data_IF_932354266750
#
_entry.id   IF_932354266750
#
_cell.length_a   1.000
_cell.length_b   1.000
_cell.length_c   1.000
_cell.angle_alpha   90.00
_cell.angle_beta   90.00
_cell.angle_gamma   90.00
#
_symmetry.space_group_name_H-M   'P 1'
#
loop_
_entity.id
_entity.type
_entity.pdbx_description
1 polymer ?
#
# COMPACT_ATOMS: atom_id res chain seq x y z
N UNK A 1 9.69 -15.33 -3.82
CA UNK A 1 8.46 -15.69 -2.61
C UNK A 1 7.62 -14.90 -2.13
N UNK A 2 8.23 -13.98 -1.29
CA UNK A 2 7.39 -12.80 -0.44
C UNK A 2 6.47 -12.00 -0.79
N UNK A 3 6.92 -11.40 -2.31
CA UNK A 3 5.42 -10.64 -3.25
C UNK A 3 4.66 -11.45 -3.52
N UNK A 4 4.46 -13.22 -3.63
CA UNK A 4 3.65 -13.61 -4.21
C UNK A 4 2.81 -13.84 -3.10
N UNK A 5 3.36 -14.45 -2.00
CA UNK A 5 2.90 -14.76 -0.50
C UNK A 5 1.34 -13.60 -0.30
N UNK A 6 2.36 -11.85 -0.71
CA UNK A 6 1.38 -10.94 -0.46
C UNK A 6 -0.29 -11.06 -1.73
N UNK A 7 0.42 -11.14 -3.04
CA UNK A 7 -0.66 -11.46 -4.03
C UNK A 7 -1.79 -12.33 -3.37
N UNK A 8 -1.30 -13.44 -3.90
CA UNK A 8 -2.26 -14.61 -3.54
C UNK A 8 -2.86 -14.48 -1.72
N UNK A 9 -2.48 -13.24 -0.90
CA UNK A 9 -3.52 -13.27 0.08
C UNK A 9 -4.75 -12.52 0.12
N UNK A 10 -4.53 -11.39 -1.14
CA UNK A 10 -5.43 -10.57 -1.49
C UNK A 10 -6.57 -11.30 -2.13
N UNK A 11 -6.07 -12.45 -2.93
CA UNK A 11 -6.78 -13.07 -3.70
C UNK A 11 -7.59 -13.94 -3.04
N UNK A 12 -9.05 -13.34 -3.51
CA UNK A 12 -10.42 -14.33 -2.78
C UNK A 12 -10.30 -15.55 -3.20
N UNK A 13 -11.21 -16.31 -2.99
CA UNK A 13 -11.11 -18.62 -3.07
C UNK A 13 -11.80 -18.52 -4.42
N UNK A 14 -11.02 -18.47 -5.58
CA UNK A 14 -11.21 -19.16 -7.09
C UNK A 14 -10.58 -18.13 -7.54
N UNK A 15 -9.93 -16.51 -6.73
CA UNK A 15 -9.73 -15.62 -7.67
C UNK A 15 -8.69 -15.91 -8.51
N UNK A 16 -8.43 -15.43 -9.52
CA UNK A 16 -7.24 -15.51 -10.43
C UNK A 16 -6.26 -14.73 -10.76
N UNK A 17 -5.05 -15.25 -10.61
CA UNK A 17 -3.77 -14.27 -11.02
C UNK A 17 -3.19 -14.87 -12.40
N UNK A 18 -3.04 -13.94 -13.00
CA UNK A 18 -2.81 -13.59 -14.23
C UNK A 18 -1.09 -12.82 -14.26
N UNK A 19 -0.36 -13.64 -14.64
CA UNK A 19 1.27 -13.26 -15.01
C UNK A 19 2.06 -13.24 -16.32
N UNK A 20 2.54 -12.62 -16.75
CA UNK A 20 3.55 -12.45 -17.82
C UNK A 20 4.95 -11.64 -17.34
N UNK A 21 5.55 -12.99 -17.76
CA UNK A 21 7.22 -12.53 -17.52
C UNK A 21 8.23 -13.02 -18.13
N UNK A 22 9.06 -12.54 -18.58
CA UNK A 22 10.48 -12.58 -19.06
C UNK A 22 11.68 -13.16 -18.01
N UNK A 23 11.59 -13.15 -17.11
CA UNK A 23 12.32 -13.22 -15.78
C UNK A 23 12.25 -15.27 -15.53
N UNK A 24 13.33 -15.45 -15.84
CA UNK A 24 13.67 -16.64 -16.04
C UNK A 24 13.28 -17.44 -13.81
N UNK A 25 14.18 -16.48 -13.21
CA UNK A 25 13.84 -16.31 -11.94
C UNK A 25 12.49 -16.58 -11.24
N UNK A 26 11.70 -15.70 -12.09
CA UNK A 26 10.11 -15.07 -11.22
C UNK A 26 9.67 -16.44 -11.78
N UNK A 27 9.86 -17.10 -12.90
CA UNK A 27 9.24 -18.21 -13.53
C UNK A 27 9.39 -19.35 -12.58
N UNK A 28 10.69 -19.89 -11.79
CA UNK A 28 10.89 -20.70 -11.52
C UNK A 28 10.41 -20.80 -9.80
N UNK A 29 10.71 -19.37 -9.58
CA UNK A 29 10.02 -19.18 -8.21
C UNK A 29 8.63 -19.38 -8.04
N UNK A 30 7.78 -19.05 -8.94
CA UNK A 30 6.41 -18.78 -9.09
C UNK A 30 5.60 -20.28 -9.40
N UNK A 31 6.43 -21.27 -10.10
CA UNK A 31 6.03 -22.92 -10.24
C UNK A 31 6.44 -23.71 -8.77
N UNK A 32 7.43 -23.48 -8.23
CA UNK A 32 7.67 -23.56 -6.98
C UNK A 32 6.66 -23.25 -6.00
N UNK A 33 6.48 -21.82 -5.91
CA UNK A 33 5.73 -21.50 -4.78
C UNK A 33 4.00 -22.19 -5.37
N UNK A 34 3.58 -22.16 -6.27
CA UNK A 34 2.10 -23.14 -6.62
C UNK A 34 1.94 -24.48 -6.19
N UNK A 35 3.46 -24.96 -6.71
CA UNK A 35 3.43 -26.68 -6.41
C UNK A 35 2.86 -26.67 -5.23
N UNK A 36 3.94 -26.14 -4.20
CA UNK A 36 3.89 -26.66 -2.40
C UNK A 36 2.84 -26.16 -2.32
N UNK A 37 1.67 -25.69 -2.58
CA UNK A 37 0.69 -24.53 -2.45
C UNK A 37 -0.70 -25.59 -3.00
N UNK A 38 -0.41 -27.05 -4.01
CA UNK A 38 -1.22 -27.38 -4.37
C UNK A 38 -2.48 -26.50 -5.49
N UNK A 39 -1.91 -25.36 -5.71
CA UNK A 39 -2.79 -24.03 -6.71
C UNK A 39 -2.73 -24.95 -7.97
N UNK A 40 -3.81 -24.47 -8.29
CA UNK A 40 -3.76 -24.84 -10.07
C UNK A 40 -3.35 -23.83 -10.97
N UNK A 41 -2.68 -24.03 -12.05
CA UNK A 41 -1.57 -23.58 -12.48
C UNK A 41 -1.64 -23.74 -14.03
N UNK A 42 -1.87 -22.81 -15.24
CA UNK A 42 -2.43 -23.13 -16.72
C UNK A 42 -0.83 -22.42 -16.93
N UNK A 43 -0.44 -23.16 -18.18
CA UNK A 43 0.23 -22.35 -18.82
C UNK A 43 0.10 -21.84 -20.18
N UNK A 44 0.52 -20.78 -20.53
CA UNK A 44 -0.48 -20.14 -21.58
C UNK A 44 0.85 -20.18 -22.69
N UNK A 45 0.61 -20.41 -24.11
CA UNK A 45 1.83 -20.37 -25.26
C UNK A 45 1.86 -18.54 -25.75
N UNK A 46 0.55 -18.01 -25.68
CA UNK A 46 0.67 -16.56 -25.88
C UNK A 46 -0.05 -15.98 -24.12
N UNK A 47 -0.19 -14.58 -24.31
CA UNK A 47 -0.62 -13.64 -23.55
C UNK A 47 -2.24 -13.66 -23.56
N UNK A 48 -2.42 -14.03 -22.15
CA UNK A 48 -3.54 -13.95 -21.63
C UNK A 48 -4.51 -12.70 -21.40
N UNK A 49 -3.57 -11.55 -21.79
CA UNK A 49 -4.33 -10.14 -22.23
C UNK A 49 -4.72 -9.68 -23.23
N UNK A 50 -5.72 -9.37 -23.56
CA UNK A 50 -5.69 -8.64 -25.16
C UNK A 50 -4.96 -7.34 -25.31
N UNK A 51 -4.27 -6.94 -24.26
CA UNK A 51 -3.52 -5.55 -24.92
C UNK A 51 -2.11 -6.08 -24.79
N UNK A 52 -0.95 -6.03 -25.85
CA UNK A 52 0.76 -6.19 -24.78
C UNK A 52 1.46 -4.91 -24.94
N UNK A 53 1.97 -5.03 -23.71
CA UNK A 53 2.36 -3.81 -23.32
C UNK A 53 3.94 -3.64 -24.30
N UNK A 54 4.52 -2.18 -24.59
CA UNK A 54 5.44 -1.87 -24.84
C UNK A 54 7.03 -3.11 -25.07
N UNK A 55 6.59 -3.43 -23.57
CA UNK A 55 8.13 -4.29 -23.10
C UNK A 55 7.32 -5.94 -23.57
N UNK A 56 6.31 -6.39 -24.11
CA UNK A 56 6.06 -7.49 -24.66
C UNK A 56 6.23 -7.22 -26.23
N UNK A 57 5.81 -5.86 -26.90
CA UNK A 57 6.12 -6.06 -28.69
C UNK A 57 7.32 -5.69 -28.49
N UNK A 58 8.38 -5.27 -27.79
CA UNK A 58 9.72 -5.42 -27.70
C UNK A 58 10.49 -6.55 -27.89
N UNK A 59 9.78 -7.58 -27.13
CA UNK A 59 10.59 -8.60 -26.58
C UNK A 59 10.17 -9.76 -27.74
N UNK A 60 8.81 -9.83 -28.29
CA UNK A 60 8.23 -10.25 -29.33
C UNK A 60 9.32 -10.01 -30.42
N UNK A 61 9.61 -8.47 -30.97
CA UNK A 61 10.74 -8.49 -32.09
C UNK A 61 11.85 -8.83 -32.03
N UNK A 62 12.35 -9.30 -30.71
CA UNK A 62 13.43 -9.70 -30.59
C UNK A 62 14.26 -11.26 -30.25
N UNK A 63 12.57 -11.58 -30.20
CA UNK A 63 12.89 -13.31 -30.51
C UNK A 63 13.27 -13.86 -29.22
N UNK A 64 12.95 -12.97 -28.00
CA UNK A 64 12.96 -13.21 -26.17
C UNK A 64 11.29 -14.05 -25.73
N UNK A 65 12.08 -14.63 -24.89
CA UNK A 65 10.75 -15.81 -24.54
C UNK A 65 10.24 -15.27 -23.49
N UNK A 66 8.92 -15.24 -23.49
CA UNK A 66 7.88 -14.83 -22.85
C UNK A 66 6.99 -15.65 -21.88
N UNK A 67 6.99 -15.98 -20.88
CA UNK A 67 6.18 -16.95 -20.13
C UNK A 67 4.73 -16.77 -19.29
N UNK A 68 3.75 -17.28 -19.66
CA UNK A 68 2.20 -16.90 -19.47
C UNK A 68 1.66 -17.78 -19.00
N UNK A 69 1.23 -17.23 -17.81
CA UNK A 69 0.52 -18.20 -16.43
C UNK A 69 -1.17 -17.85 -16.20
N UNK A 70 -1.78 -18.50 -15.93
CA UNK A 70 -2.92 -18.18 -15.32
C UNK A 70 -2.78 -19.17 -13.86
N UNK A 71 -2.73 -19.12 -12.53
CA UNK A 71 -3.24 -19.45 -11.51
C UNK A 71 -4.75 -18.96 -10.69
N UNK A 72 -5.03 -20.12 -10.37
CA UNK A 72 -6.81 -20.20 -9.74
C UNK A 72 -6.48 -20.86 -8.22
N UNK A 73 -6.32 -19.69 -7.33
CA UNK A 73 -6.75 -20.08 -5.81
C UNK A 73 -7.69 -21.18 -5.84
N UNK A 74 -7.24 -22.40 -5.55
CA UNK A 74 -8.46 -23.51 -4.72
C UNK A 74 -9.01 -23.11 -3.51
N UNK A 75 -8.00 -23.26 -2.19
CA UNK A 75 -8.69 -22.69 -0.92
C UNK A 75 -8.25 -21.46 -0.54
N UNK A 76 -9.30 -21.28 0.57
CA UNK A 76 -8.42 -20.21 2.02
C UNK A 76 -7.50 -20.54 2.66
N UNK A 77 -6.44 -21.03 1.45
CA UNK A 77 -4.73 -20.85 2.27
C UNK A 77 -4.73 -19.32 2.82
N UNK A 78 -4.58 -19.29 4.01
CA UNK A 78 -4.14 -18.21 4.84
C UNK A 78 -2.85 -17.93 4.58
N UNK A 79 -2.41 -17.09 4.14
CA UNK A 79 -0.95 -16.75 3.70
C UNK A 79 -0.49 -15.97 4.92
N UNK A 80 -0.68 -16.29 6.25
CA UNK A 80 -0.21 -15.93 7.56
C UNK A 80 -0.60 -13.67 7.70
N UNK A 81 -1.15 -13.28 6.13
CA UNK A 81 -1.31 -12.40 6.06
C UNK A 81 -2.76 -11.88 6.56
N UNK A 82 -2.95 -11.27 7.29
CA UNK A 82 -4.43 -10.81 8.17
C UNK A 82 -5.08 -10.18 6.57
N UNK A 83 -6.35 -10.73 7.05
CA UNK A 83 -7.29 -10.19 5.48
C UNK A 83 -8.00 -8.63 5.95
N UNK A 84 -6.97 -7.38 5.37
CA UNK A 84 -7.33 -6.62 5.05
C UNK A 84 -8.52 -6.13 4.31
N UNK A 85 -9.31 -5.75 5.03
CA UNK A 85 -10.34 -4.89 4.07
C UNK A 85 -10.01 -4.67 3.19
N UNK A 86 -11.03 -4.58 1.99
CA UNK A 86 -10.66 -4.19 1.05
C UNK A 86 -11.43 -2.50 1.14
N UNK A 87 -9.96 -1.36 1.19
CA UNK A 87 -10.65 -0.32 1.73
C UNK A 87 -11.17 0.78 0.04
N UNK A 88 -12.31 0.71 -0.34
CA UNK A 88 -12.68 1.06 -1.38
C UNK A 88 -12.63 2.64 -1.66
N UNK A 89 -12.22 3.47 -0.30
CA UNK A 89 -12.44 4.89 -0.47
C UNK A 89 -10.80 5.19 0.65
N UNK A 90 -10.47 6.14 0.26
CA UNK A 90 -9.34 6.79 0.84
C UNK A 90 -9.55 6.73 2.05
N UNK A 91 -8.49 6.55 3.09
CA UNK A 91 -8.70 6.92 4.66
C UNK A 91 -8.36 8.27 4.72
N UNK A 92 -9.66 9.32 5.41
CA UNK A 92 -8.87 10.83 5.38
C UNK A 92 -9.96 11.45 6.64
N UNK A 93 -9.17 12.57 7.17
CA UNK A 93 -9.85 13.23 8.27
C UNK A 93 -10.14 14.53 7.08
N UNK A 94 -11.34 15.09 7.48
CA UNK A 94 -11.39 16.87 7.40
C UNK A 94 -11.31 17.24 8.79
N UNK A 95 -11.20 18.12 9.27
CA UNK A 95 -10.82 18.98 10.15
C UNK A 95 -10.77 20.34 10.15
N UNK A 96 -11.27 21.56 11.27
CA UNK A 96 -10.92 22.83 11.36
C UNK A 96 -10.19 23.32 12.20
N UNK A 97 -9.24 24.19 12.18
CA UNK A 97 -8.51 24.45 13.13
C UNK A 97 -7.77 25.89 12.74
N UNK A 98 -7.34 26.59 13.48
CA UNK A 98 -6.85 27.97 13.35
C UNK A 98 -5.81 27.87 12.20
N UNK A 99 -5.61 28.81 11.93
CA UNK A 99 -5.07 29.55 10.46
C UNK A 99 -3.29 29.45 10.77
N UNK A 100 -2.90 29.20 11.99
CA UNK A 100 -1.53 29.23 12.31
C UNK A 100 -1.20 27.43 12.47
N UNK A 101 -2.15 26.69 12.41
CA UNK A 101 -2.50 25.29 12.38
C UNK A 101 -1.25 24.38 11.83
N UNK A 102 -0.79 24.30 10.39
CA UNK A 102 0.38 23.87 9.85
C UNK A 102 1.72 24.07 10.70
N UNK A 103 1.83 25.56 10.71
CA UNK A 103 2.87 25.56 11.68
C UNK A 103 3.55 25.24 12.83
N UNK A 104 2.08 25.64 13.96
CA UNK A 104 2.07 24.79 15.01
C UNK A 104 2.34 23.18 15.26
N UNK A 105 1.83 22.52 13.92
CA UNK A 105 1.73 21.66 13.94
C UNK A 105 3.54 20.95 13.74
N UNK A 106 3.80 21.34 12.86
CA UNK A 106 5.33 21.73 12.62
C UNK A 106 6.22 21.88 13.74
N UNK A 107 6.20 22.33 14.53
CA UNK A 107 6.79 22.78 15.89
C UNK A 107 6.33 21.73 16.89
N UNK A 108 5.17 21.27 17.33
CA UNK A 108 4.95 20.98 18.49
C UNK A 108 5.17 18.63 18.13
N UNK A 109 5.26 18.68 16.69
CA UNK A 109 5.30 17.35 16.14
C UNK A 109 6.64 16.73 16.58
N UNK A 110 6.66 15.54 17.04
CA UNK A 110 7.63 14.59 17.66
C UNK A 110 7.65 13.36 16.61
N UNK A 111 8.37 12.54 15.86
CA UNK A 111 8.64 11.59 16.16
C UNK A 111 8.24 10.12 16.83
N UNK A 112 7.82 9.76 16.78
CA UNK A 112 7.06 8.28 17.33
C UNK A 112 7.81 7.18 16.82
N UNK A 113 7.57 6.02 17.59
CA UNK A 113 7.54 4.63 17.00
C UNK A 113 7.08 3.68 17.75
N UNK A 114 6.08 2.85 17.15
CA UNK A 114 4.45 2.52 18.08
C UNK A 114 5.21 0.57 17.62
N UNK A 115 5.36 -0.56 18.20
CA UNK A 115 5.59 -1.80 17.81
C UNK A 115 4.45 -2.98 18.44
N UNK A 116 3.31 -3.08 17.36
CA UNK A 116 2.22 -4.27 18.19
C UNK A 116 2.69 -5.13 17.36
N UNK A 117 1.70 -6.73 17.68
CA UNK A 117 2.09 -7.67 17.35
C UNK A 117 1.78 -7.95 15.79
N UNK A 118 3.16 -7.84 14.66
CA UNK A 118 2.79 -7.78 12.84
C UNK A 118 2.87 -6.66 12.43
N UNK A 119 2.91 -5.55 13.85
CA UNK A 119 2.67 -4.05 12.81
C UNK A 119 3.65 -3.59 13.63
N UNK A 120 4.73 -3.25 12.76
CA UNK A 120 6.38 -1.79 13.17
C UNK A 120 6.13 -0.43 12.45
N UNK A 121 5.50 0.74 12.87
CA UNK A 121 5.61 1.71 12.05
C UNK A 121 6.54 3.00 13.28
N UNK A 122 7.30 3.37 12.48
CA UNK A 122 8.29 4.97 12.84
C UNK A 122 8.09 5.69 12.03
N UNK A 123 7.52 7.09 12.64
CA UNK A 123 7.51 8.14 12.02
C UNK A 123 8.68 8.87 11.83
N UNK A 124 9.06 9.93 10.73
CA UNK A 124 9.98 11.03 11.19
C UNK A 124 10.00 12.35 10.92
N UNK A 125 10.74 13.20 11.18
CA UNK A 125 10.28 14.51 11.45
C UNK A 125 9.03 15.14 10.13
N UNK A 126 7.90 15.81 10.53
CA UNK A 126 7.59 16.46 9.57
C UNK A 126 8.21 17.58 9.17
N UNK A 127 7.37 17.54 7.67
CA UNK A 127 8.31 18.71 6.91
C UNK A 127 7.24 19.50 6.21
N UNK A 128 7.43 20.87 5.59
CA UNK A 128 6.82 21.32 4.67
C UNK A 128 6.82 20.97 3.00
N UNK A 129 5.79 20.46 2.36
CA UNK A 129 6.07 19.80 0.61
C UNK A 129 6.73 21.09 0.10
N UNK A 130 6.72 20.87 -0.99
CA UNK A 130 6.97 22.61 -2.43
C UNK A 130 5.95 23.37 -1.74
N UNK A 131 5.01 23.61 -1.08
CA UNK A 131 3.72 24.56 -0.96
C UNK A 131 3.91 24.54 0.99
N UNK A 132 3.62 25.73 1.72
CA UNK A 132 3.40 26.51 2.93
C UNK A 132 2.23 25.53 3.23
N UNK A 133 1.11 25.11 2.17
CA UNK A 133 0.10 24.56 2.50
C UNK A 133 -0.35 23.02 2.85
N UNK A 134 1.19 22.28 3.06
CA UNK A 134 1.16 21.01 3.13
C UNK A 134 2.34 20.54 3.71
N UNK A 135 1.64 19.69 4.52
CA UNK A 135 3.34 19.11 5.48
C UNK A 135 2.87 17.45 5.24
N UNK A 136 4.43 17.15 5.02
CA UNK A 136 4.38 15.67 4.63
C UNK A 136 5.25 14.85 6.03
N UNK A 137 4.45 13.58 6.50
CA UNK A 137 4.91 13.10 7.59
C UNK A 137 5.76 11.97 7.18
N UNK A 138 6.71 11.22 7.08
CA UNK A 138 7.35 10.47 6.53
C UNK A 138 7.06 9.31 7.47
N UNK A 139 6.76 7.93 7.56
CA UNK A 139 6.34 6.75 7.69
C UNK A 139 6.91 5.63 7.23
N UNK A 140 7.64 5.07 7.94
CA UNK A 140 8.37 4.17 7.67
C UNK A 140 7.79 2.65 8.32
N UNK A 141 6.86 1.79 8.00
CA UNK A 141 6.18 0.83 8.51
C UNK A 141 6.83 -0.51 7.97
N UNK A 142 6.67 -1.48 8.82
CA UNK A 142 7.49 -2.81 8.55
C UNK A 142 6.74 -3.70 9.23
N UNK A 143 5.84 -4.51 8.58
CA UNK A 143 4.59 -5.82 9.05
C UNK A 143 5.61 -6.72 8.54
N UNK A 144 5.00 -7.86 8.77
CA UNK A 144 5.22 -9.28 7.87
C UNK A 144 4.75 -9.08 6.44
N UNK A 145 6.12 -9.43 5.77
CA UNK A 145 6.59 -9.38 4.29
C UNK A 145 6.22 -8.26 3.79
N UNK A 146 6.21 -7.09 4.51
CA UNK A 146 6.00 -5.42 3.41
C UNK A 146 7.24 -4.49 4.22
N UNK A 147 7.72 -4.04 3.97
CA UNK A 147 8.58 -2.83 3.98
C UNK A 147 8.60 -2.29 3.39
N UNK A 148 7.65 -0.67 3.51
CA UNK A 148 7.27 0.38 2.91
C UNK A 148 7.68 1.81 3.34
N UNK A 149 7.68 3.25 2.93
CA UNK A 149 8.01 4.16 3.32
C UNK A 149 6.72 4.68 2.65
N UNK A 150 5.83 5.12 3.69
CA UNK A 150 4.66 5.98 3.36
C UNK A 150 4.50 7.66 3.81
N UNK A 151 4.02 8.68 3.31
CA UNK A 151 3.89 9.72 3.92
C UNK A 151 2.50 10.32 4.10
N UNK A 152 2.27 10.41 5.30
CA UNK A 152 1.07 11.17 5.59
C UNK A 152 1.15 12.82 5.25
N UNK A 153 0.08 12.93 4.56
CA UNK A 153 0.01 14.24 4.32
C UNK A 153 -1.10 15.01 5.18
N UNK A 154 -1.09 16.39 5.84
CA UNK A 154 -1.82 17.18 6.30
C UNK A 154 -1.87 18.28 5.64
N UNK A 155 -2.97 18.79 4.98
CA UNK A 155 -3.08 19.92 3.81
C UNK A 155 -4.14 21.01 3.83
N UNK A 156 -4.05 22.39 3.97
CA UNK A 156 -4.95 23.14 3.72
C UNK A 156 -6.02 22.56 2.47
N UNK A 157 -7.33 22.88 2.99
CA UNK A 157 -8.26 22.36 1.48
C UNK A 157 -9.64 23.31 2.07
N UNK A 158 -10.00 24.53 1.44
CA UNK A 158 -10.83 25.35 1.70
C UNK A 158 -10.56 25.88 2.91
N UNK A 159 -11.39 26.48 3.66
CA UNK A 159 -11.26 26.76 5.23
C UNK A 159 -11.20 25.91 6.04
N UNK A 160 -10.73 24.31 5.99
CA UNK A 160 -10.57 23.25 6.62
C UNK A 160 -8.72 22.97 6.16
N UNK A 161 -8.97 21.46 6.65
CA UNK A 161 -7.92 20.74 6.55
C UNK A 161 -7.98 19.70 6.72
N UNK A 162 -7.34 18.69 5.62
CA UNK A 162 -6.80 17.38 5.23
C UNK A 162 -6.49 16.55 5.50
N UNK A 163 -6.30 15.66 6.83
CA UNK A 163 -4.99 14.55 6.80
C UNK A 163 -5.45 13.34 6.06
N UNK A 164 -4.89 12.71 5.15
CA UNK A 164 -4.85 11.58 4.17
C UNK A 164 -3.54 10.93 3.52
N UNK A 165 -3.48 9.45 2.92
CA UNK A 165 -2.10 8.85 2.78
C UNK A 165 -1.59 9.94 1.43
N UNK A 166 -0.53 10.22 1.18
CA UNK A 166 0.12 10.84 -0.16
C UNK A 166 0.68 9.77 -1.33
N UNK A 167 0.61 10.02 -2.47
CA UNK A 167 0.75 9.18 -3.48
C UNK A 167 0.39 7.86 -3.27
N UNK A 168 -1.45 7.92 -3.26
CA UNK A 168 -1.80 6.24 -3.34
C UNK A 168 -1.55 5.07 -4.46
N UNK A 169 -1.05 5.57 -5.50
CA UNK A 169 -0.88 4.26 -6.47
C UNK A 169 0.12 3.86 -6.15
N UNK A 170 1.01 4.13 -4.92
CA UNK A 170 2.60 3.62 -5.05
C UNK A 170 2.23 2.64 -3.51
N UNK A 171 1.40 2.93 -2.83
CA UNK A 171 1.21 2.41 -1.06
C UNK A 171 0.34 1.35 -1.20
N UNK A 172 0.73 -0.19 -0.63
CA UNK A 172 -0.14 -1.00 -0.44
C UNK A 172 -0.96 -0.42 1.21
N UNK A 173 -1.62 -0.46 1.28
CA UNK A 173 -2.84 -0.22 2.40
C UNK A 173 -3.16 -1.00 3.10
N UNK A 174 -2.47 -1.34 4.21
CA UNK A 174 -2.32 -2.10 5.32
C UNK A 174 -3.23 -1.93 6.67
N UNK A 175 -3.42 -2.94 7.27
CA UNK A 175 -3.65 -1.99 8.54
C UNK A 175 -3.00 -1.40 9.48
N UNK A 176 -1.52 -2.05 9.08
CA UNK A 176 -0.55 -0.96 9.73
C UNK A 176 -0.54 0.42 9.47
N UNK A 177 -0.59 0.20 7.70
CA UNK A 177 -0.80 1.92 7.38
C UNK A 177 -1.64 2.23 7.95
N UNK A 178 -3.01 1.93 8.30
CA UNK A 178 -4.05 3.07 8.71
C UNK A 178 -4.09 2.86 10.21
N UNK A 179 -3.04 2.09 11.11
CA UNK A 179 -2.76 2.46 12.64
C UNK A 179 -1.91 3.62 12.34
N UNK A 180 -0.69 3.44 11.51
CA UNK A 180 -0.04 4.70 11.67
C UNK A 180 -0.73 6.08 11.26
N UNK A 181 -1.73 6.21 10.28
CA UNK A 181 -2.63 6.91 10.29
C UNK A 181 -3.65 7.79 11.26
N UNK A 182 -3.86 6.65 11.78
CA UNK A 182 -5.13 7.01 12.91
C UNK A 182 -3.98 7.63 14.29
N UNK A 183 -2.87 6.56 14.39
CA UNK A 183 -1.98 7.66 15.54
C UNK A 183 -1.76 9.30 15.02
N UNK A 184 -1.33 9.30 14.17
CA UNK A 184 -1.37 11.21 13.30
C UNK A 184 -2.83 11.94 14.02
N UNK A 185 -3.34 11.55 13.22
CA UNK A 185 -4.98 11.81 13.75
C UNK A 185 -5.20 12.16 15.67
N UNK A 186 -4.77 10.96 16.33
CA UNK A 186 -4.73 10.93 17.55
C UNK A 186 -3.94 11.82 17.88
N UNK A 187 -2.70 12.08 17.61
CA UNK A 187 -1.64 13.23 18.31
C UNK A 187 -2.74 14.85 17.98
N UNK A 188 -2.86 15.10 16.70
CA UNK A 188 -3.56 16.13 16.52
C UNK A 188 -5.25 16.22 17.38
N UNK A 189 -5.62 15.41 17.55
CA UNK A 189 -6.84 16.00 18.01
C UNK A 189 -6.52 15.63 20.36
N UNK A 190 -5.17 15.60 20.05
CA UNK A 190 -4.76 15.27 21.57
C UNK A 190 -4.11 16.70 21.72
N UNK A 191 -3.55 17.10 20.67
CA UNK A 191 -2.32 18.19 21.50
C UNK A 191 -2.79 19.71 20.94
N UNK A 192 -3.88 19.65 20.00
CA UNK A 192 -4.51 20.74 19.00
C UNK A 192 -5.76 20.93 18.83
N UNK A 193 -6.54 22.02 19.50
CA UNK A 193 -7.73 22.54 19.33
C UNK A 193 -8.54 22.38 17.93
N UNK A 194 -9.18 21.54 17.35
CA UNK A 194 -9.61 20.83 16.42
C UNK A 194 -10.85 20.32 16.48
N UNK A 195 -11.81 20.75 15.41
CA UNK A 195 -12.88 20.09 15.31
C UNK A 195 -13.17 19.22 13.56
N UNK A 196 -13.41 18.00 14.40
CA UNK A 196 -13.56 16.95 13.16
C UNK A 196 -15.10 16.86 12.36
N UNK A 197 -14.90 17.42 10.97
CA UNK A 197 -15.96 18.05 10.44
C UNK A 197 -16.22 16.72 9.63
N UNK A 198 -15.65 15.64 9.00
CA UNK A 198 -15.82 14.35 8.66
C UNK A 198 -14.91 13.49 8.25
N UNK A 199 -14.79 12.67 7.33
CA UNK A 199 -13.87 11.43 6.41
C UNK A 199 -14.38 10.15 6.58
N UNK A 200 -13.72 9.25 5.96
CA UNK A 200 -13.81 7.89 5.84
C UNK A 200 -12.56 7.61 6.38
N UNK A 201 -12.18 7.11 8.08
CA UNK A 201 -11.46 6.71 8.64
C UNK A 201 -11.03 5.51 8.97
#
# INVERSE_FOLDING_TARGET
EKSLRLIFSRLKKGGTFYLSTDSVILKEELLEFVKERGMEIEKRSGSPFPIKTKYERKWQSSNKEIHYFIIKKRDEYSFGVEKGGVIVTMPHVMMEASGSFLKDFIDKFKPFEKKEKGCHFKSERAFLANTEDEILIPILINEEFINQRIFVSLRRKGEGYILKLYERDKIIVTRCVLKALYSIKDFILRDFEVKIMGGNL
#
